data_IF_899633065990
#
_entry.id   IF_899633065990
#
_cell.length_a   1.000
_cell.length_b   1.000
_cell.length_c   1.000
_cell.angle_alpha   90.00
_cell.angle_beta   90.00
_cell.angle_gamma   90.00
#
_symmetry.space_group_name_H-M   'P 1'
#
loop_
_entity.id
_entity.type
_entity.pdbx_description
1 polymer ?
#
# COMPACT_ATOMS: atom_id res chain seq x y z
N UNK A 1 26.72 -18.44 26.40
CA UNK A 1 26.30 -18.42 25.51
C UNK A 1 25.21 -17.89 25.74
N UNK A 2 25.34 -17.62 25.09
CA UNK A 2 24.26 -17.71 24.45
C UNK A 2 23.49 -17.08 24.20
N UNK A 3 23.10 -16.89 24.20
CA UNK A 3 22.57 -16.21 23.40
C UNK A 3 21.40 -16.33 23.34
N UNK A 4 21.09 -16.31 22.78
CA UNK A 4 20.44 -16.53 22.62
C UNK A 4 19.62 -15.91 22.41
N UNK A 5 19.31 -15.41 22.20
CA UNK A 5 18.83 -15.22 21.64
C UNK A 5 17.74 -15.20 21.87
N UNK A 6 17.44 -14.98 21.82
CA UNK A 6 17.08 -14.80 21.64
C UNK A 6 16.08 -14.18 21.41
N UNK A 7 15.94 -13.90 20.70
CA UNK A 7 15.40 -13.22 20.60
C UNK A 7 14.36 -13.49 19.51
N UNK A 8 13.40 -14.07 19.44
CA UNK A 8 12.11 -14.05 18.81
C UNK A 8 10.81 -13.89 19.02
N UNK A 9 11.46 -13.15 20.31
CA UNK A 9 10.21 -12.80 21.06
C UNK A 9 9.09 -13.68 21.58
N UNK A 10 8.15 -13.54 22.88
CA UNK A 10 7.34 -14.15 22.79
C UNK A 10 5.73 -14.78 21.78
N UNK A 11 5.39 -15.39 22.34
CA UNK A 11 3.87 -15.47 21.71
C UNK A 11 2.94 -14.48 21.54
N UNK A 12 3.13 -14.08 23.06
CA UNK A 12 2.47 -12.67 23.15
C UNK A 12 2.66 -11.53 22.50
N UNK A 13 3.99 -11.74 22.02
CA UNK A 13 5.16 -10.47 21.10
C UNK A 13 4.48 -10.65 19.64
N UNK A 14 4.75 -12.03 19.24
CA UNK A 14 4.26 -12.17 18.07
C UNK A 14 2.90 -12.39 17.38
N UNK A 15 1.84 -12.56 18.78
CA UNK A 15 0.42 -12.40 18.28
C UNK A 15 0.39 -11.38 18.16
N UNK A 16 0.51 -10.00 18.96
CA UNK A 16 0.55 -8.45 18.65
C UNK A 16 1.41 -7.88 17.30
N UNK A 17 2.66 -8.50 17.14
CA UNK A 17 3.18 -8.43 15.70
C UNK A 17 2.15 -8.73 14.64
N UNK A 18 1.39 -9.66 14.96
CA UNK A 18 0.85 -10.33 13.48
C UNK A 18 -1.15 -9.52 13.49
N UNK A 19 -1.14 -8.98 14.71
CA UNK A 19 -2.26 -7.94 14.93
C UNK A 19 -2.16 -6.62 14.41
N UNK A 20 -0.74 -6.07 14.26
CA UNK A 20 -0.04 -5.04 13.90
C UNK A 20 -0.39 -4.95 12.40
N UNK A 21 -0.07 -6.30 12.02
CA UNK A 21 0.68 -5.96 10.53
C UNK A 21 -0.78 -6.86 9.99
N UNK A 22 -2.35 -7.12 10.23
CA UNK A 22 -2.88 -7.08 10.33
C UNK A 22 -3.91 -5.82 10.18
N UNK A 23 -4.07 -4.52 11.07
CA UNK A 23 -4.29 -3.22 10.83
C UNK A 23 -3.71 -2.61 9.86
N UNK A 24 -2.30 -3.07 9.68
CA UNK A 24 -1.72 -2.21 8.31
C UNK A 24 -2.42 -2.81 6.98
N UNK A 25 -2.66 -4.32 6.83
CA UNK A 25 -3.14 -4.86 5.86
C UNK A 25 -4.46 -4.43 5.63
N UNK A 26 -4.87 -4.49 6.70
CA UNK A 26 -6.73 -3.68 6.46
C UNK A 26 -6.67 -2.34 6.25
N UNK A 27 -5.75 -1.21 6.43
CA UNK A 27 -5.71 0.02 6.22
C UNK A 27 -4.91 0.32 4.72
N UNK A 28 -4.68 -0.68 4.31
CA UNK A 28 -3.61 -0.93 2.99
C UNK A 28 -4.48 -0.63 2.09
N UNK A 29 -5.26 -1.99 2.62
CA UNK A 29 -6.85 -2.17 1.12
C UNK A 29 -7.75 -1.80 1.38
N UNK A 30 -8.11 -0.96 2.54
CA UNK A 30 -8.76 0.33 2.20
C UNK A 30 -8.48 1.55 1.46
N UNK A 31 -7.43 2.14 1.23
CA UNK A 31 -6.82 3.03 0.82
C UNK A 31 -7.12 2.53 -0.92
N UNK A 32 -6.57 1.50 -1.10
CA UNK A 32 -6.51 1.02 -2.18
C UNK A 32 -7.93 0.67 -3.04
N UNK A 33 -8.68 0.46 -2.11
CA UNK A 33 -10.23 0.72 -2.81
C UNK A 33 -10.52 1.55 -3.27
N UNK A 34 -9.89 2.53 -1.91
CA UNK A 34 -10.64 4.30 -2.13
C UNK A 34 -10.16 4.57 -3.48
N UNK A 35 -8.98 4.36 -3.91
CA UNK A 35 -8.03 4.67 -4.83
C UNK A 35 -8.76 4.30 -6.16
N UNK A 36 -9.26 2.78 -6.18
CA UNK A 36 -10.12 2.10 -7.17
C UNK A 36 -11.22 3.07 -7.51
N UNK A 37 -11.94 3.33 -6.42
CA UNK A 37 -12.90 4.14 -6.46
C UNK A 37 -12.88 5.47 -7.56
N UNK A 38 -11.94 5.89 -7.00
CA UNK A 38 -11.77 7.50 -7.47
C UNK A 38 -11.28 7.49 -8.95
N UNK A 39 -10.69 5.91 -9.13
CA UNK A 39 -10.55 5.99 -10.93
C UNK A 39 -11.54 5.92 -11.50
N UNK A 40 -12.59 4.98 -10.63
CA UNK A 40 -13.73 4.88 -11.67
C UNK A 40 -14.93 5.61 -11.46
N UNK A 41 -14.44 6.96 -10.93
CA UNK A 41 -15.04 8.06 -10.96
C UNK A 41 -14.72 8.97 -12.13
N UNK A 42 -12.96 9.12 -12.54
CA UNK A 42 -12.29 9.99 -13.33
C UNK A 42 -11.57 10.92 -12.34
N UNK A 43 -11.70 10.47 -11.30
CA UNK A 43 -10.85 11.37 -10.40
C UNK A 43 -9.26 11.01 -9.50
N UNK A 44 -8.69 11.30 -11.12
CA UNK A 44 -6.95 10.75 -10.90
C UNK A 44 -6.56 11.53 -10.05
N UNK A 45 -6.68 13.10 -9.26
CA UNK A 45 -6.25 13.28 -8.52
C UNK A 45 -6.64 12.95 -6.77
N UNK A 46 -7.60 12.40 -6.85
CA UNK A 46 -7.81 11.43 -5.65
C UNK A 46 -7.79 10.31 -5.58
N UNK A 47 -7.43 9.41 -6.76
CA UNK A 47 -6.66 8.18 -6.66
C UNK A 47 -5.16 8.60 -6.58
N UNK A 48 -4.74 9.45 -6.70
CA UNK A 48 -3.55 9.42 -6.40
C UNK A 48 -2.94 9.49 -5.21
N UNK A 49 -3.73 10.41 -4.98
CA UNK A 49 -3.45 10.59 -3.10
C UNK A 49 -3.77 9.18 -2.06
N UNK A 50 -4.53 8.55 -2.62
CA UNK A 50 -5.26 7.62 -1.91
C UNK A 50 -3.78 6.43 -2.24
N UNK A 51 -3.41 6.00 -3.66
CA UNK A 51 -2.01 5.68 -3.60
C UNK A 51 -1.13 5.95 -2.81
N UNK A 52 -0.81 6.97 -2.58
CA UNK A 52 0.19 7.76 -1.95
C UNK A 52 0.27 6.95 0.01
N UNK A 53 -1.03 7.00 0.14
CA UNK A 53 -1.40 6.99 1.15
C UNK A 53 -1.15 5.09 1.43
N UNK A 54 -1.33 4.65 0.58
CA UNK A 54 -1.23 3.33 0.71
C UNK A 54 0.08 2.55 0.72
N UNK A 55 0.91 3.61 -0.42
CA UNK A 55 2.33 3.34 -0.31
C UNK A 55 3.00 3.25 0.91
N UNK A 56 2.72 4.29 1.83
CA UNK A 56 3.16 4.72 2.92
C UNK A 56 2.98 3.62 3.63
N UNK A 57 1.52 2.74 3.83
CA UNK A 57 1.22 1.99 5.18
C UNK A 57 1.99 0.56 5.02
N UNK A 58 2.18 0.32 3.59
CA UNK A 58 3.04 -0.78 2.84
C UNK A 58 4.11 -1.08 2.85
N UNK A 59 5.09 0.32 3.35
CA UNK A 59 5.99 -0.20 3.04
C UNK A 59 7.07 -1.11 3.97
N UNK A 60 6.34 -1.36 5.35
CA UNK A 60 6.86 -2.54 6.04
C UNK A 60 6.51 -4.31 5.08
N UNK A 61 5.36 -4.25 4.37
CA UNK A 61 5.02 -5.08 3.75
C UNK A 61 5.50 -5.26 1.99
N UNK A 62 6.71 -6.59 2.01
CA UNK A 62 6.84 -6.38 0.37
C UNK A 62 5.87 -6.13 -1.24
N UNK A 63 5.18 -7.46 -0.57
CA UNK A 63 4.11 -7.55 -1.58
C UNK A 63 3.28 -6.50 -1.71
N UNK A 64 2.66 -6.02 -0.47
CA UNK A 64 1.96 -4.67 -0.91
C UNK A 64 2.71 -4.11 -1.17
N UNK A 65 3.93 -3.90 -1.24
CA UNK A 65 4.46 -2.41 -1.48
C UNK A 65 5.06 -2.09 -2.66
N UNK A 66 5.23 -3.43 -3.62
CA UNK A 66 5.22 -3.64 -4.86
C UNK A 66 3.65 -3.58 -5.93
N UNK A 67 2.96 -3.72 -5.36
CA UNK A 67 1.39 -3.54 -5.88
C UNK A 67 1.47 -2.56 -6.20
N UNK A 68 1.09 -1.27 -5.01
CA UNK A 68 1.07 -0.05 -4.81
C UNK A 68 1.88 0.88 -5.61
N UNK A 69 3.30 0.60 -6.00
CA UNK A 69 3.76 0.67 -7.01
C UNK A 69 3.75 0.31 -8.16
N UNK A 70 3.39 -0.52 -8.55
CA UNK A 70 2.31 -1.03 -10.01
C UNK A 70 1.28 -0.23 -10.18
N UNK A 71 0.75 0.11 -9.43
CA UNK A 71 -0.76 0.87 -9.40
C UNK A 71 -0.51 2.42 -9.34
N UNK A 72 0.30 2.59 -8.83
CA UNK A 72 0.99 4.19 -9.07
C UNK A 72 1.19 4.51 -10.40
N UNK A 73 2.53 3.39 -10.79
CA UNK A 73 2.64 3.30 -12.21
C UNK A 73 2.24 3.75 -13.20
N UNK A 74 0.91 2.82 -13.05
CA UNK A 74 -0.09 2.58 -13.90
C UNK A 74 -0.67 4.41 -13.81
N UNK A 75 -1.39 4.49 -12.72
CA UNK A 75 -1.87 5.78 -12.61
C UNK A 75 -1.55 6.75 -13.63
N UNK A 76 0.09 6.88 -13.02
CA UNK A 76 1.10 7.87 -14.01
C UNK A 76 0.67 7.96 -15.34
N UNK A 77 0.68 6.94 -15.70
CA UNK A 77 0.92 6.44 -17.06
C UNK A 77 -0.58 6.86 -17.52
N UNK A 78 -2.00 6.77 -17.08
CA UNK A 78 -2.79 7.32 -17.43
C UNK A 78 -2.94 8.89 -17.35
N UNK A 79 -2.65 9.16 -16.33
CA UNK A 79 -2.31 10.70 -16.09
C UNK A 79 -1.83 11.76 -17.41
N UNK A 80 -0.74 10.77 -18.04
CA UNK A 80 -0.39 11.74 -19.17
C UNK A 80 -0.93 10.91 -20.60
N UNK A 81 -1.65 10.14 -20.26
CA UNK A 81 -2.35 9.96 -22.13
C UNK A 81 -3.00 10.33 -22.38
N UNK A 82 -4.09 11.13 -21.43
CA UNK A 82 -4.79 12.13 -21.98
C UNK A 82 -4.01 13.44 -22.72
N UNK A 83 -3.25 13.89 -22.39
CA UNK A 83 -2.09 14.91 -22.77
C UNK A 83 -1.59 14.25 -24.36
N UNK A 84 -1.18 13.39 -24.31
CA UNK A 84 -0.75 13.19 -25.32
C UNK A 84 -1.49 12.17 -26.62
N UNK A 85 -2.68 12.24 -26.21
CA UNK A 85 -3.31 12.29 -26.97
C UNK A 85 -4.19 13.29 -27.47
N UNK A 86 -4.22 13.93 -26.97
CA UNK A 86 -5.01 15.30 -27.06
C UNK A 86 -4.42 16.11 -27.65
N UNK A 87 -3.08 15.74 -27.89
CA UNK A 87 -2.14 16.63 -28.12
C UNK A 87 -1.76 15.84 -30.07
#
# INVERSE_FOLDING_TARGET
MARTSTTRGTPADRSAAASARNTLLAAWSDERAAARSARDRGDVAEEWRHLERAHILSQPMAGAHVRTHLAMLTCALRRRQPREIGG
#
